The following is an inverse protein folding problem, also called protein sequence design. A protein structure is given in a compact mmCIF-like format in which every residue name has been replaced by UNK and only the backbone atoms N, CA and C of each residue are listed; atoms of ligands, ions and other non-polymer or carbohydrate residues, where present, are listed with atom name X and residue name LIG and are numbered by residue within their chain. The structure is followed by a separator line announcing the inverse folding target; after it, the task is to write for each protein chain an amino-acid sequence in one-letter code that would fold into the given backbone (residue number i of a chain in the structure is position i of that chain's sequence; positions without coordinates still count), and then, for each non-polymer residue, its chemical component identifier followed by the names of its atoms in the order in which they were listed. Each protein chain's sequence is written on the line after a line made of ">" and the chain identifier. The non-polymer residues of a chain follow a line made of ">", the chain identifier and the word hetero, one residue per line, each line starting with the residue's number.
data_IF_281259369991
#
_entry.id   IF_281259369991
#
_cell.length_a   1.000
_cell.length_b   1.000
_cell.length_c   1.000
_cell.angle_alpha   90.00
_cell.angle_beta   90.00
_cell.angle_gamma   90.00
#
_symmetry.space_group_name_H-M   'P 1'
#
loop_
_entity.id
_entity.type
_entity.pdbx_description
1 polymer ?
#
# COMPACT_ATOMS: atom_id res chain seq x y z
N UNK A 1 -9.23 17.71 -4.44
CA UNK A 1 -10.30 17.02 -3.56
C UNK A 1 -9.76 15.72 -3.11
N UNK A 2 -10.93 15.10 -1.89
CA UNK A 2 -9.93 14.08 -1.81
C UNK A 2 -10.84 12.91 -2.27
N UNK A 3 -9.66 11.90 -2.65
CA UNK A 3 -9.48 10.79 -3.02
C UNK A 3 -8.92 9.35 -2.61
N UNK A 4 -9.76 8.31 -2.62
CA UNK A 4 -9.86 7.08 -2.01
C UNK A 4 -9.01 6.23 -2.98
N UNK A 5 -7.69 5.63 -2.95
CA UNK A 5 -7.27 3.93 -4.13
C UNK A 5 -7.21 3.22 -3.04
N UNK A 6 -8.07 2.04 -3.46
CA UNK A 6 -8.34 0.64 -2.68
C UNK A 6 -6.98 -0.05 -3.96
N UNK A 7 -6.12 -0.51 -3.38
CA UNK A 7 -5.05 -1.48 -3.85
C UNK A 7 -4.74 -2.51 -3.38
N UNK A 8 -5.46 -3.65 -4.23
CA UNK A 8 -4.99 -4.85 -3.85
C UNK A 8 -3.33 -5.18 -3.25
N UNK A 9 -2.97 -6.45 -2.41
CA UNK A 9 -1.96 -6.71 -2.65
C UNK A 9 -1.70 -8.19 -3.65
N UNK A 10 -0.74 -7.83 -4.37
CA UNK A 10 0.10 -8.73 -5.07
C UNK A 10 -0.21 -10.04 -3.94
N UNK A 11 -0.40 -11.57 -5.15
CA UNK A 11 -0.37 -12.92 -4.03
C UNK A 11 0.84 -13.39 -4.27
N UNK A 12 1.67 -12.94 -3.52
CA UNK A 12 3.15 -13.42 -3.86
C UNK A 12 3.98 -12.77 -4.85
N UNK A 13 4.34 -11.92 -5.80
CA UNK A 13 5.30 -11.72 -6.06
C UNK A 13 4.82 -10.35 -6.70
N UNK A 14 6.57 -9.29 -6.52
CA UNK A 14 6.21 -7.98 -6.56
C UNK A 14 6.21 -8.03 -8.38
N UNK A 15 6.30 -8.39 -9.33
CA UNK A 15 6.36 -7.64 -10.45
C UNK A 15 4.89 -8.57 -10.90
N UNK A 16 3.61 -8.87 -10.23
CA UNK A 16 2.16 -8.80 -10.65
C UNK A 16 1.60 -7.34 -10.30
N UNK A 17 2.39 -6.78 -9.89
CA UNK A 17 2.02 -5.25 -9.50
C UNK A 17 1.91 -4.37 -10.79
N UNK A 18 0.76 -3.97 -11.08
CA UNK A 18 0.42 -3.21 -12.29
C UNK A 18 1.00 -1.87 -12.54
N UNK A 19 1.09 -0.90 -13.60
CA UNK A 19 1.80 0.30 -13.58
C UNK A 19 0.56 1.37 -12.89
N UNK A 20 -0.52 1.04 -13.06
CA UNK A 20 -1.86 1.65 -12.24
C UNK A 20 -1.39 1.90 -10.94
N UNK A 21 -0.93 0.63 -10.63
CA UNK A 21 -0.84 0.22 -8.45
C UNK A 21 0.02 1.13 -8.59
N UNK A 22 1.13 1.15 -9.62
CA UNK A 22 2.58 2.08 -9.14
C UNK A 22 1.78 3.73 -8.76
N UNK A 23 1.38 4.05 -9.94
CA UNK A 23 0.76 5.49 -9.88
C UNK A 23 -0.32 5.80 -9.21
N UNK A 24 -1.19 4.92 -8.69
CA UNK A 24 -2.03 5.25 -7.13
C UNK A 24 -1.05 5.40 -5.78
N UNK A 25 -0.21 5.17 -5.98
CA UNK A 25 0.78 4.51 -4.96
C UNK A 25 2.02 6.08 -4.57
N UNK A 26 1.97 6.35 -5.48
CA UNK A 26 2.94 7.66 -6.22
C UNK A 26 2.12 8.96 -5.67
N UNK A 27 1.10 8.66 -6.38
CA UNK A 27 0.04 10.17 -6.53
C UNK A 27 -0.51 10.09 -4.56
N UNK A 28 -0.52 9.05 -3.80
CA UNK A 28 -0.83 9.06 -2.81
C UNK A 28 -0.26 9.89 -1.73
N UNK A 29 -0.76 10.59 -0.87
CA UNK A 29 0.19 11.73 0.31
C UNK A 29 0.18 10.82 1.12
N UNK A 30 -0.72 9.46 1.61
CA UNK A 30 -0.74 9.08 3.00
C UNK A 30 -1.00 7.38 2.38
N UNK A 31 -0.56 6.47 3.10
CA UNK A 31 -0.64 5.23 2.84
C UNK A 31 -1.23 4.36 4.01
N UNK A 32 -2.68 4.19 4.26
CA UNK A 32 -3.27 3.15 5.30
C UNK A 32 -2.72 1.51 4.82
N UNK A 33 -1.89 1.07 5.77
CA UNK A 33 -1.71 -0.69 5.37
C UNK A 33 -1.85 -1.23 6.51
N UNK A 34 -2.70 -2.36 6.23
CA UNK A 34 -2.83 -3.57 6.92
C UNK A 34 -1.62 -4.18 7.81
N UNK A 35 -0.67 -4.41 7.06
CA UNK A 35 0.74 -4.84 7.20
C UNK A 35 1.83 -3.85 6.76
N UNK A 36 2.28 -2.87 7.78
CA UNK A 36 3.50 -1.91 7.37
C UNK A 36 4.28 -2.62 7.20
N UNK A 37 4.66 -3.85 7.41
CA UNK A 37 6.40 -4.23 6.97
C UNK A 37 6.06 -4.72 6.08
N UNK A 38 5.10 -5.52 5.46
CA UNK A 38 4.93 -5.74 3.60
C UNK A 38 4.92 -4.77 3.11
N UNK A 39 3.83 -3.57 3.57
CA UNK A 39 3.84 -2.54 2.79
C UNK A 39 5.77 -1.70 2.48
N UNK A 40 6.18 -1.53 3.43
CA UNK A 40 7.74 -0.89 3.36
C UNK A 40 8.26 -1.65 2.94
N UNK A 41 8.38 -2.97 2.50
CA UNK A 41 9.12 -3.99 1.56
C UNK A 41 8.59 -3.67 0.05
N UNK A 42 7.79 -3.61 -0.07
CA UNK A 42 6.87 -3.14 -1.70
C UNK A 42 7.48 -1.70 -1.85
N UNK A 43 7.22 -0.94 -0.94
CA UNK A 43 8.09 0.87 -1.03
C UNK A 43 9.29 0.43 -1.27
N UNK A 44 10.28 0.12 -0.95
CA UNK A 44 11.63 -0.15 -1.03
C UNK A 44 12.08 -0.41 -2.10
N UNK A 45 11.10 -1.34 -2.78
CA UNK A 45 11.22 -2.58 -3.87
C UNK A 45 11.21 -1.19 -5.35
N UNK A 46 10.62 -0.49 -5.17
CA UNK A 46 9.82 1.23 -6.27
C UNK A 46 10.50 2.24 -5.51
N UNK A 47 11.66 2.10 -4.46
CA UNK A 47 12.48 3.28 -4.18
C UNK A 47 11.45 4.20 -4.04
N UNK A 48 9.65 4.08 -3.39
CA UNK A 48 8.98 5.01 -2.87
C UNK A 48 9.14 5.23 -1.69
N UNK A 49 8.71 6.57 -0.91
CA UNK A 49 9.13 7.08 0.24
C UNK A 49 7.82 7.61 0.47
N UNK A 50 6.53 7.25 1.14
CA UNK A 50 5.49 7.97 1.31
C UNK A 50 5.34 7.84 2.92
N UNK A 51 4.76 8.62 3.62
CA UNK A 51 4.13 8.57 5.34
C UNK A 51 3.18 7.25 5.14
N UNK A 52 3.34 6.47 6.27
CA UNK A 52 2.66 5.22 6.60
C UNK A 52 1.25 5.26 7.56
N UNK A 53 0.31 4.52 7.88
CA UNK A 53 -0.16 4.66 8.94
C UNK A 53 -0.98 3.01 8.63
N UNK A 54 -0.53 2.51 9.99
CA UNK A 54 -1.59 1.08 10.06
C UNK A 54 -2.87 1.20 10.70
N UNK A 55 -3.60 0.52 9.61
CA UNK A 55 -4.81 -0.26 9.93
C UNK A 55 -5.50 -1.38 9.94
N UNK A 56 -4.96 -1.74 11.16
CA UNK A 56 -5.38 -3.12 11.32
C UNK A 56 -7.25 -3.61 12.10
N UNK A 57 -7.61 -4.54 11.56
CA UNK A 57 -8.89 -4.81 11.83
C UNK A 57 -10.07 -4.67 12.89
N UNK A 58 -8.51 -4.95 14.15
CA UNK A 58 -8.71 -4.29 15.79
C UNK A 58 -9.27 -3.36 15.77
N UNK A 59 -8.63 -2.17 15.30
CA UNK A 59 -9.18 -0.30 15.46
C UNK A 59 -9.56 -0.14 13.89
N UNK A 60 -9.87 -1.12 13.00
CA UNK A 60 -10.89 -0.17 12.09
C UNK A 60 -11.46 0.41 11.96
N UNK A 61 -12.95 0.23 12.86
CA UNK A 61 -14.36 1.42 12.96
C UNK A 61 -13.77 2.19 13.94
N UNK A 62 -12.80 2.61 14.32
CA UNK A 62 -12.25 3.79 14.97
C UNK A 62 -10.99 4.62 14.33
N UNK A 63 -10.66 3.83 13.31
CA UNK A 63 -9.57 4.77 12.35
C UNK A 63 -10.22 5.11 11.35
N UNK A 64 -11.17 4.46 10.77
CA UNK A 64 -11.73 5.07 9.24
C UNK A 64 -12.60 6.27 9.70
N UNK A 65 -13.10 6.68 10.52
CA UNK A 65 -13.32 7.67 10.99
C UNK A 65 -12.35 8.94 10.75
N UNK A 66 -11.21 8.36 11.55
CA UNK A 66 -10.38 9.67 11.60
C UNK A 66 -9.58 10.14 10.27
N UNK A 67 -9.35 8.80 9.58
CA UNK A 67 -8.68 8.91 7.94
C UNK A 67 -9.68 9.80 7.29
N UNK A 68 -11.10 9.37 7.23
CA UNK A 68 -11.89 10.11 6.42
C UNK A 68 -11.73 11.57 6.58
N UNK A 69 -11.99 11.74 8.18
CA UNK A 69 -11.78 13.36 8.48
C UNK A 69 -10.51 13.94 8.00
N UNK A 70 -9.60 13.52 8.30
CA UNK A 70 -8.10 13.68 7.66
C UNK A 70 -8.40 14.25 6.16
N UNK A 71 -9.26 12.86 5.33
CA UNK A 71 -8.94 13.10 3.67
C UNK A 71 -9.97 14.34 3.73
N UNK A 72 -11.06 14.29 4.34
CA UNK A 72 -11.02 15.82 3.71
C UNK A 72 -10.75 17.03 4.59
N UNK A 73 -10.54 17.03 5.38
CA UNK A 73 -9.88 18.47 5.94
C UNK A 73 -8.64 18.72 5.68
N UNK A 74 -7.64 17.62 4.69
CA UNK A 74 -6.05 18.48 4.62
C UNK A 74 -6.29 17.91 2.55
N UNK A 75 -7.47 17.60 2.27
CA UNK A 75 -7.75 17.37 0.98
C UNK A 75 -6.38 16.67 0.09
N UNK A 76 -6.42 15.16 1.14
CA UNK A 76 -4.96 14.43 0.86
C UNK A 76 -5.69 12.79 0.19
N UNK A 77 -4.63 12.46 -0.84
CA UNK A 77 -5.23 10.76 -1.54
C UNK A 77 -4.68 10.08 -0.64
N UNK A 78 -5.59 8.99 -0.33
CA UNK A 78 -5.03 7.73 0.36
C UNK A 78 -5.10 6.54 -0.55
N UNK A 79 -4.14 5.81 -0.55
CA UNK A 79 -3.98 4.84 -0.90
C UNK A 79 -4.12 3.40 0.31
N UNK A 80 -4.88 2.51 0.25
CA UNK A 80 -5.18 1.03 1.16
C UNK A 80 -4.42 0.25 0.65
N UNK A 81 -4.15 -0.83 1.87
CA UNK A 81 -3.73 -2.05 1.56
C UNK A 81 -3.30 -2.97 2.56
N UNK A 82 -4.18 -3.83 2.27
CA UNK A 82 -4.46 -5.16 2.51
C UNK A 82 -4.06 -6.62 2.71
N UNK A 83 -3.26 -7.11 3.86
CA UNK A 83 -2.39 -8.34 3.78
C UNK A 83 -3.41 -8.88 3.03
N UNK A 84 -2.55 -10.01 2.07
CA UNK A 84 -3.08 -12.21 1.88
C UNK A 84 -2.56 -12.31 2.31
N UNK A 85 -2.72 -13.54 2.59
CA UNK A 85 -1.97 -14.24 3.94
C UNK A 85 -0.70 -15.39 2.91
N UNK A 86 -0.12 -14.79 2.05
CA UNK A 86 0.81 -15.35 1.31
C UNK A 86 2.38 -14.66 1.63
N UNK A 87 3.11 -14.94 1.08
CA UNK A 87 4.52 -14.18 1.65
C UNK A 87 5.41 -13.88 0.61
N UNK A 88 5.69 -12.79 0.38
CA UNK A 88 6.21 -12.63 -1.16
C UNK A 88 7.41 -12.78 -1.21
N UNK A 89 7.66 -13.87 -2.58
CA UNK A 89 8.72 -14.65 -2.94
C UNK A 89 9.50 -13.59 -4.05
N UNK A 90 10.26 -14.02 -4.51
CA UNK A 90 11.22 -13.31 -5.59
C UNK A 90 10.72 -13.81 -6.65
N UNK A 91 10.30 -12.94 -7.87
CA UNK A 91 10.10 -14.13 -8.84
C UNK A 91 11.46 -14.95 -9.84
N UNK A 92 10.96 -16.38 -10.22
CA UNK A 92 12.35 -17.08 -10.34
C UNK A 92 13.31 -16.69 -11.18
N UNK A 93 12.62 -15.59 -11.92
CA UNK A 93 13.75 -15.49 -12.97
C UNK A 93 14.71 -14.11 -12.85
N UNK A 94 15.22 -14.16 -11.68
CA UNK A 94 16.11 -13.53 -10.82
C UNK A 94 17.07 -13.60 -10.71
N UNK A 95 17.63 -15.11 -11.15
CA UNK A 95 18.26 -16.00 -10.67
C UNK A 95 19.39 -16.53 -11.56
N UNK A 96 18.92 -16.14 -12.82
CA UNK A 96 19.77 -16.83 -14.07
C UNK A 96 19.33 -15.94 -14.93
N UNK A 97 20.63 -15.03 -14.77
CA UNK A 97 21.66 -14.01 -14.99
C UNK A 97 23.33 -14.19 -14.06
N UNK A 98 23.83 -14.92 -14.26
CA UNK A 98 25.19 -15.15 -14.15
C UNK A 98 26.09 -15.87 -15.02
#
# INVERSE_FOLDING_TARGET
>A
MAKLYVVATPIGNLNDLTPRMRAAIEEADLIAAEDTRVTMQLLNHWGIKKPMLSCHRHNEEDKAPQIIERMIAEDITVATYRKNKRPFHPSPTALDRS
#
